data_IF_809360506861
#
_entry.id   IF_809360506861
#
_cell.length_a   1.000
_cell.length_b   1.000
_cell.length_c   1.000
_cell.angle_alpha   90.00
_cell.angle_beta   90.00
_cell.angle_gamma   90.00
#
_symmetry.space_group_name_H-M   'P 1'
#
loop_
_entity.id
_entity.type
_entity.pdbx_description
1 polymer ?
2 water ?
#
# COMPACT_ATOMS: atom_id res chain seq x y z
N UNK A 7 43.29 -8.00 8.54
CA UNK A 7 42.55 -6.87 8.00
C UNK A 7 41.90 -7.23 6.67
N UNK A 8 40.59 -7.07 6.59
CA UNK A 8 39.79 -7.48 5.44
C UNK A 8 39.55 -6.24 4.58
N UNK A 9 39.90 -6.26 3.29
CA UNK A 9 39.61 -5.12 2.43
C UNK A 9 38.12 -5.00 2.14
N UNK A 10 37.68 -3.76 1.99
CA UNK A 10 36.26 -3.47 1.81
C UNK A 10 35.89 -3.50 0.34
N UNK A 11 34.61 -3.71 0.02
CA UNK A 11 34.16 -3.58 -1.37
C UNK A 11 34.27 -2.14 -1.84
N UNK A 12 34.03 -1.95 -3.13
CA UNK A 12 34.15 -0.63 -3.74
C UNK A 12 32.99 -0.37 -4.68
N UNK A 13 32.75 0.92 -4.94
CA UNK A 13 31.83 1.41 -5.97
C UNK A 13 30.42 0.85 -5.76
N UNK A 14 29.75 1.41 -4.76
CA UNK A 14 28.36 1.08 -4.48
C UNK A 14 27.47 1.76 -5.52
N UNK A 15 26.62 0.98 -6.17
CA UNK A 15 25.72 1.47 -7.20
C UNK A 15 24.29 1.11 -6.84
N UNK A 16 23.35 1.95 -7.29
CA UNK A 16 21.93 1.73 -7.07
C UNK A 16 21.29 1.30 -8.39
N UNK A 17 20.98 0.01 -8.51
CA UNK A 17 20.47 -0.55 -9.75
C UNK A 17 18.98 -0.29 -9.89
N UNK A 18 18.23 -0.42 -8.80
CA UNK A 18 16.79 -0.19 -8.78
C UNK A 18 16.46 0.62 -7.53
N UNK A 19 15.62 1.64 -7.70
CA UNK A 19 15.10 2.43 -6.58
C UNK A 19 13.61 2.63 -6.82
N UNK A 20 12.78 1.91 -6.07
CA UNK A 20 11.34 2.12 -6.07
C UNK A 20 10.91 2.68 -4.72
N UNK A 21 9.60 2.61 -4.44
CA UNK A 21 9.10 3.12 -3.17
C UNK A 21 9.34 2.15 -2.01
N UNK A 22 9.46 0.85 -2.31
CA UNK A 22 9.61 -0.16 -1.27
C UNK A 22 10.84 -1.03 -1.47
N UNK A 23 11.60 -0.83 -2.54
CA UNK A 23 12.71 -1.72 -2.86
C UNK A 23 13.90 -0.93 -3.35
N UNK A 24 15.09 -1.36 -2.95
CA UNK A 24 16.35 -0.82 -3.46
C UNK A 24 17.26 -2.01 -3.77
N UNK A 25 17.80 -2.04 -4.98
CA UNK A 25 18.77 -3.05 -5.39
C UNK A 25 20.12 -2.38 -5.55
N UNK A 26 21.12 -2.89 -4.83
CA UNK A 26 22.46 -2.35 -4.86
C UNK A 26 23.42 -3.40 -5.40
N UNK A 27 24.51 -2.94 -5.98
CA UNK A 27 25.60 -3.83 -6.40
C UNK A 27 26.93 -3.12 -6.16
N UNK A 28 28.00 -3.90 -6.11
CA UNK A 28 29.29 -3.37 -5.72
C UNK A 28 30.39 -4.17 -6.42
N UNK A 29 31.60 -3.63 -6.35
CA UNK A 29 32.80 -4.24 -6.90
C UNK A 29 33.57 -4.95 -5.81
N UNK A 30 33.96 -6.21 -6.02
CA UNK A 30 34.72 -6.93 -4.98
C UNK A 30 36.05 -6.26 -4.73
N UNK A 31 36.62 -6.43 -3.54
CA UNK A 31 38.02 -6.05 -3.34
C UNK A 31 38.92 -6.99 -4.11
N UNK A 32 40.15 -6.54 -4.34
CA UNK A 32 41.09 -7.37 -5.08
C UNK A 32 41.74 -8.36 -4.13
N UNK A 33 40.93 -9.09 -3.37
CA UNK A 33 41.39 -10.10 -2.43
C UNK A 33 40.33 -11.17 -2.32
N UNK A 34 40.76 -12.38 -1.96
CA UNK A 34 39.82 -13.47 -1.75
C UNK A 34 38.89 -13.13 -0.58
N UNK A 35 37.60 -13.33 -0.77
CA UNK A 35 36.59 -12.96 0.21
C UNK A 35 35.57 -14.09 0.31
N UNK A 36 35.17 -14.43 1.54
CA UNK A 36 34.16 -15.45 1.74
C UNK A 36 32.81 -15.01 1.18
N UNK A 37 32.39 -13.80 1.52
CA UNK A 37 31.12 -13.30 1.03
C UNK A 37 30.89 -11.89 1.53
N UNK A 38 29.65 -11.45 1.42
CA UNK A 38 29.27 -10.11 1.87
C UNK A 38 28.00 -10.19 2.70
N UNK A 39 27.88 -9.27 3.66
CA UNK A 39 26.65 -9.07 4.38
C UNK A 39 26.28 -7.59 4.30
N UNK A 40 24.97 -7.33 4.30
CA UNK A 40 24.44 -6.00 4.03
C UNK A 40 23.56 -5.58 5.20
N UNK A 41 23.85 -4.41 5.76
CA UNK A 41 22.99 -3.78 6.76
C UNK A 41 22.27 -2.60 6.13
N UNK A 42 21.00 -2.43 6.49
CA UNK A 42 20.18 -1.31 6.00
C UNK A 42 19.64 -0.60 7.23
N UNK A 43 19.97 0.69 7.36
CA UNK A 43 19.66 1.45 8.57
C UNK A 43 18.98 2.76 8.19
N UNK A 44 17.83 3.09 8.80
CA UNK A 44 17.21 4.39 8.53
C UNK A 44 18.09 5.54 8.99
N UNK A 45 18.16 6.58 8.17
CA UNK A 45 19.07 7.68 8.43
C UNK A 45 18.49 8.65 9.46
N UNK A 46 17.27 9.12 9.22
CA UNK A 46 16.71 10.23 9.98
C UNK A 46 15.56 9.84 10.90
N UNK A 47 14.75 8.84 10.53
CA UNK A 47 13.52 8.58 11.25
C UNK A 47 13.73 7.50 12.29
N UNK A 48 13.43 7.76 13.57
CA UNK A 48 13.61 6.73 14.61
C UNK A 48 12.51 5.69 14.58
N UNK A 49 11.30 6.09 14.14
CA UNK A 49 10.20 5.16 14.07
C UNK A 49 10.37 4.09 13.01
N UNK A 50 11.29 4.29 12.06
CA UNK A 50 11.52 3.35 10.99
C UNK A 50 12.30 2.13 11.49
N UNK A 51 12.45 1.14 10.60
CA UNK A 51 13.07 -0.12 10.97
C UNK A 51 14.21 -0.45 10.02
N UNK A 52 15.25 -1.07 10.57
CA UNK A 52 16.37 -1.53 9.78
C UNK A 52 16.26 -3.01 9.42
N UNK A 53 17.24 -3.46 8.63
CA UNK A 53 17.33 -4.86 8.24
C UNK A 53 18.78 -5.30 8.27
N UNK A 54 19.00 -6.57 8.58
CA UNK A 54 20.31 -7.20 8.50
C UNK A 54 20.20 -8.40 7.58
N UNK A 55 20.95 -8.36 6.47
CA UNK A 55 20.83 -9.44 5.48
C UNK A 55 21.92 -10.48 5.69
N UNK A 56 21.59 -11.76 5.53
CA UNK A 56 22.59 -12.82 5.75
C UNK A 56 23.70 -12.75 4.73
N UNK A 57 24.78 -13.49 5.04
CA UNK A 57 25.94 -13.50 4.15
C UNK A 57 25.57 -14.13 2.81
N UNK A 58 26.18 -13.62 1.75
CA UNK A 58 25.94 -14.14 0.41
C UNK A 58 27.20 -13.96 -0.42
N UNK A 59 27.37 -14.81 -1.43
CA UNK A 59 28.48 -14.68 -2.36
C UNK A 59 28.16 -13.77 -3.54
N UNK A 60 26.92 -13.29 -3.64
CA UNK A 60 26.55 -12.37 -4.71
C UNK A 60 27.16 -10.99 -4.47
N UNK A 61 27.49 -10.32 -5.57
CA UNK A 61 27.98 -8.95 -5.52
C UNK A 61 26.86 -7.93 -5.70
N UNK A 62 25.62 -8.33 -5.42
CA UNK A 62 24.48 -7.44 -5.44
C UNK A 62 23.52 -7.89 -4.35
N UNK A 63 22.54 -7.03 -4.05
CA UNK A 63 21.56 -7.37 -3.02
C UNK A 63 20.26 -6.64 -3.33
N UNK A 64 19.15 -7.36 -3.23
CA UNK A 64 17.82 -6.79 -3.41
C UNK A 64 17.19 -6.62 -2.04
N UNK A 65 16.95 -5.37 -1.65
CA UNK A 65 16.38 -5.04 -0.35
C UNK A 65 14.94 -4.59 -0.55
N UNK A 66 14.00 -5.28 0.09
CA UNK A 66 12.59 -4.94 0.01
C UNK A 66 12.05 -4.59 1.39
N UNK A 67 10.75 -4.35 1.47
CA UNK A 67 10.13 -3.98 2.73
C UNK A 67 10.51 -2.61 3.25
N UNK A 68 10.96 -1.72 2.38
CA UNK A 68 11.36 -0.38 2.78
C UNK A 68 10.15 0.55 2.79
N UNK A 69 10.28 1.62 3.58
CA UNK A 69 9.17 2.57 3.66
C UNK A 69 9.32 3.64 2.58
N UNK A 70 8.22 4.02 1.93
CA UNK A 70 8.31 5.04 0.87
C UNK A 70 8.72 6.39 1.41
N UNK A 71 9.62 7.05 0.69
CA UNK A 71 10.05 8.39 1.03
C UNK A 71 11.02 8.49 2.18
N UNK A 72 11.75 7.41 2.48
CA UNK A 72 12.64 7.34 3.63
C UNK A 72 14.06 7.15 3.14
N UNK A 73 15.01 7.82 3.80
CA UNK A 73 16.43 7.68 3.49
C UNK A 73 17.03 6.57 4.33
N UNK A 74 17.79 5.69 3.69
CA UNK A 74 18.46 4.59 4.38
C UNK A 74 19.95 4.61 4.11
N UNK A 75 20.73 4.20 5.12
CA UNK A 75 22.10 3.79 4.90
C UNK A 75 22.13 2.38 4.35
N UNK A 76 22.96 2.16 3.33
CA UNK A 76 23.23 0.83 2.82
C UNK A 76 24.70 0.54 3.05
N UNK A 77 24.99 -0.48 3.86
CA UNK A 77 26.35 -0.78 4.28
C UNK A 77 26.69 -2.22 3.89
N UNK A 78 27.74 -2.38 3.08
CA UNK A 78 28.17 -3.67 2.58
C UNK A 78 29.50 -4.03 3.26
N UNK A 79 29.50 -5.14 3.99
CA UNK A 79 30.70 -5.64 4.65
C UNK A 79 31.25 -6.83 3.89
N UNK A 80 32.54 -6.81 3.60
CA UNK A 80 33.22 -8.01 3.12
C UNK A 80 33.60 -8.88 4.31
N UNK A 81 33.53 -10.20 4.11
CA UNK A 81 33.80 -11.17 5.16
C UNK A 81 34.91 -12.11 4.70
N UNK A 82 35.87 -12.35 5.58
CA UNK A 82 36.97 -13.27 5.31
C UNK A 82 37.62 -13.67 6.62
N UNK A 83 37.90 -14.96 6.77
CA UNK A 83 38.50 -15.52 7.99
C UNK A 83 37.67 -15.19 9.22
N UNK A 84 36.36 -15.15 9.08
CA UNK A 84 35.48 -14.79 10.17
C UNK A 84 35.50 -13.33 10.56
N UNK A 85 36.35 -12.51 9.95
CA UNK A 85 36.44 -11.09 10.25
C UNK A 85 35.84 -10.28 9.11
N UNK A 86 35.38 -9.08 9.46
CA UNK A 86 34.67 -8.22 8.51
C UNK A 86 35.51 -6.98 8.19
N UNK A 87 35.29 -6.44 7.00
CA UNK A 87 35.94 -5.22 6.57
C UNK A 87 35.23 -4.01 7.18
N UNK A 88 35.82 -2.84 6.99
CA UNK A 88 35.06 -1.62 7.13
C UNK A 88 33.94 -1.61 6.09
N UNK A 89 32.79 -1.04 6.42
CA UNK A 89 31.66 -1.10 5.47
C UNK A 89 31.80 -0.13 4.32
N UNK A 90 31.34 -0.57 3.15
CA UNK A 90 31.10 0.33 2.03
C UNK A 90 29.70 0.89 2.19
N UNK A 91 29.59 2.22 2.28
CA UNK A 91 28.37 2.86 2.73
C UNK A 91 27.90 3.91 1.74
N UNK A 92 26.59 3.92 1.48
CA UNK A 92 25.96 4.94 0.65
C UNK A 92 24.53 5.14 1.13
N UNK A 93 23.97 6.30 0.81
CA UNK A 93 22.62 6.66 1.20
C UNK A 93 21.71 6.75 -0.01
N UNK A 94 20.47 6.31 0.15
CA UNK A 94 19.46 6.41 -0.89
C UNK A 94 18.10 6.63 -0.24
N UNK A 95 17.33 7.55 -0.81
CA UNK A 95 15.96 7.80 -0.40
C UNK A 95 15.03 7.05 -1.35
N UNK A 96 14.07 6.32 -0.79
CA UNK A 96 13.09 5.63 -1.62
C UNK A 96 12.11 6.61 -2.24
N UNK A 97 11.46 6.17 -3.31
CA UNK A 97 10.47 7.01 -3.97
C UNK A 97 9.16 7.03 -3.16
N UNK A 98 8.28 7.94 -3.55
CA UNK A 98 6.96 8.01 -2.95
C UNK A 98 6.04 6.96 -3.56
N UNK A 99 5.12 6.45 -2.75
CA UNK A 99 4.08 5.56 -3.26
C UNK A 99 2.88 6.38 -3.73
N UNK A 100 2.14 5.81 -4.67
CA UNK A 100 1.03 6.53 -5.27
C UNK A 100 -0.22 6.43 -4.40
N UNK A 101 -1.11 7.42 -4.47
CA UNK A 101 -2.45 7.25 -3.90
C UNK A 101 -3.14 6.08 -4.58
N UNK A 102 -4.14 5.52 -3.90
CA UNK A 102 -4.80 4.33 -4.40
C UNK A 102 -6.32 4.52 -4.41
N UNK A 103 -6.97 3.78 -5.31
CA UNK A 103 -8.42 3.67 -5.38
C UNK A 103 -9.09 5.04 -5.56
N UNK A 104 -8.78 5.65 -6.69
CA UNK A 104 -9.53 6.82 -7.14
C UNK A 104 -10.99 6.45 -7.34
N UNK A 105 -11.89 7.14 -6.65
CA UNK A 105 -13.31 6.85 -6.71
C UNK A 105 -14.06 8.13 -7.05
N UNK A 106 -15.19 7.98 -7.74
CA UNK A 106 -15.94 9.10 -8.26
C UNK A 106 -17.43 8.92 -7.94
N UNK A 107 -18.04 9.96 -7.39
CA UNK A 107 -19.47 9.98 -7.11
C UNK A 107 -20.10 11.08 -7.97
N UNK A 108 -21.03 10.68 -8.83
CA UNK A 108 -21.79 11.64 -9.63
C UNK A 108 -22.82 12.33 -8.74
N UNK A 109 -22.73 13.66 -8.65
CA UNK A 109 -23.71 14.45 -7.93
C UNK A 109 -24.75 15.04 -8.89
N UNK A 110 -24.28 15.80 -9.88
CA UNK A 110 -25.15 16.34 -10.92
C UNK A 110 -24.53 16.08 -12.30
N UNK A 111 -25.13 16.63 -13.36
CA UNK A 111 -24.55 16.49 -14.68
C UNK A 111 -23.30 17.34 -14.87
N UNK A 112 -22.95 18.20 -13.90
CA UNK A 112 -21.78 19.05 -14.02
C UNK A 112 -20.86 19.01 -12.81
N UNK A 113 -21.20 18.23 -11.78
CA UNK A 113 -20.37 18.16 -10.58
C UNK A 113 -20.13 16.69 -10.22
N UNK A 114 -18.89 16.42 -9.78
CA UNK A 114 -18.49 15.09 -9.36
C UNK A 114 -17.58 15.24 -8.15
N UNK A 115 -17.74 14.35 -7.17
CA UNK A 115 -16.87 14.31 -6.00
C UNK A 115 -15.82 13.22 -6.21
N UNK A 116 -14.55 13.60 -6.11
CA UNK A 116 -13.43 12.67 -6.25
C UNK A 116 -12.97 12.26 -4.85
N UNK A 117 -12.70 10.97 -4.68
CA UNK A 117 -12.18 10.45 -3.41
C UNK A 117 -11.04 9.50 -3.71
N UNK A 118 -10.16 9.31 -2.71
CA UNK A 118 -9.02 8.43 -2.87
C UNK A 118 -8.53 7.98 -1.51
N UNK A 119 -7.59 7.03 -1.53
CA UNK A 119 -6.91 6.58 -0.32
C UNK A 119 -5.51 7.18 -0.28
N UNK A 120 -5.13 7.90 0.77
CA UNK A 120 -3.83 8.56 0.77
C UNK A 120 -2.70 7.55 0.75
N UNK A 121 -1.53 7.94 0.24
CA UNK A 121 -0.38 7.02 0.22
C UNK A 121 0.19 6.83 1.62
N UNK A 122 1.14 5.90 1.71
CA UNK A 122 1.78 5.61 2.99
C UNK A 122 2.79 6.69 3.37
N UNK A 123 3.45 7.29 2.38
CA UNK A 123 4.51 8.25 2.67
C UNK A 123 3.94 9.54 3.22
N UNK A 124 4.74 10.23 4.03
CA UNK A 124 4.39 11.58 4.45
C UNK A 124 4.57 12.52 3.27
N UNK A 125 3.53 13.32 2.99
CA UNK A 125 3.49 14.13 1.78
C UNK A 125 3.21 15.58 2.16
N UNK A 126 3.42 16.46 1.18
CA UNK A 126 3.13 17.88 1.34
C UNK A 126 1.97 18.36 0.49
N UNK A 127 1.44 17.52 -0.39
CA UNK A 127 0.30 17.91 -1.19
C UNK A 127 0.05 16.90 -2.30
N UNK A 128 -0.91 17.26 -3.15
CA UNK A 128 -1.25 16.46 -4.32
C UNK A 128 -1.33 17.36 -5.54
N UNK A 129 -1.16 16.74 -6.70
CA UNK A 129 -1.46 17.36 -7.99
C UNK A 129 -2.56 16.54 -8.64
N UNK A 130 -3.71 17.17 -8.87
CA UNK A 130 -4.88 16.50 -9.41
C UNK A 130 -5.16 17.03 -10.81
N UNK A 131 -5.23 16.13 -11.79
CA UNK A 131 -5.43 16.49 -13.18
C UNK A 131 -6.70 15.85 -13.71
N UNK A 132 -7.59 16.66 -14.29
CA UNK A 132 -8.89 16.19 -14.78
C UNK A 132 -9.14 16.83 -16.14
N UNK A 133 -9.39 16.00 -17.15
CA UNK A 133 -9.70 16.50 -18.46
C UNK A 133 -10.51 15.51 -19.26
N UNK A 134 -11.20 16.03 -20.28
CA UNK A 134 -11.96 15.17 -21.17
C UNK A 134 -11.04 14.12 -21.79
N UNK A 135 -11.51 12.87 -21.80
CA UNK A 135 -10.68 11.77 -22.25
C UNK A 135 -10.24 11.94 -23.70
N UNK A 136 -11.10 12.53 -24.54
CA UNK A 136 -10.84 12.61 -25.96
C UNK A 136 -10.80 14.04 -26.49
N UNK A 137 -10.69 15.04 -25.62
CA UNK A 137 -10.68 16.42 -26.09
C UNK A 137 -9.84 17.30 -25.19
N UNK A 138 -8.88 17.99 -25.80
CA UNK A 138 -8.15 19.07 -25.17
C UNK A 138 -7.24 18.65 -24.04
N UNK A 139 -6.80 19.64 -23.32
CA UNK A 139 -5.86 19.48 -22.23
C UNK A 139 -6.59 19.53 -20.89
N UNK A 140 -6.11 18.79 -19.91
CA UNK A 140 -6.82 18.70 -18.64
C UNK A 140 -6.53 19.88 -17.72
N UNK A 141 -7.51 20.19 -16.88
CA UNK A 141 -7.27 21.13 -15.80
C UNK A 141 -6.36 20.50 -14.75
N UNK A 142 -5.74 21.35 -13.94
CA UNK A 142 -4.89 20.90 -12.85
C UNK A 142 -5.29 21.62 -11.58
N UNK A 143 -5.34 20.87 -10.47
CA UNK A 143 -5.69 21.42 -9.17
C UNK A 143 -4.57 21.10 -8.18
N UNK A 144 -4.23 22.08 -7.34
CA UNK A 144 -3.34 21.87 -6.21
C UNK A 144 -4.18 21.48 -4.99
N UNK A 145 -3.80 20.38 -4.34
CA UNK A 145 -4.58 19.78 -3.27
C UNK A 145 -3.72 19.67 -2.02
N UNK A 146 -4.33 19.90 -0.86
CA UNK A 146 -3.63 19.86 0.40
C UNK A 146 -3.29 18.45 0.86
N UNK A 147 -2.28 18.33 1.73
CA UNK A 147 -1.77 17.00 2.10
C UNK A 147 -2.68 16.20 3.02
N UNK A 148 -3.64 16.82 3.68
CA UNK A 148 -4.44 16.13 4.68
C UNK A 148 -5.79 15.67 4.17
N UNK A 149 -6.16 15.99 2.94
CA UNK A 149 -7.51 15.72 2.45
C UNK A 149 -7.50 14.46 1.59
N UNK A 150 -8.66 13.80 1.55
CA UNK A 150 -8.84 12.58 0.77
C UNK A 150 -10.01 12.69 -0.19
N UNK A 151 -10.44 13.90 -0.51
CA UNK A 151 -11.54 14.10 -1.43
C UNK A 151 -11.42 15.49 -2.04
N UNK A 152 -11.97 15.66 -3.25
CA UNK A 152 -11.94 16.94 -3.90
C UNK A 152 -13.16 17.09 -4.79
N UNK A 153 -13.88 18.21 -4.69
CA UNK A 153 -15.05 18.42 -5.56
C UNK A 153 -14.67 19.04 -6.89
N UNK A 154 -15.29 18.52 -7.95
CA UNK A 154 -15.10 19.03 -9.31
C UNK A 154 -16.38 19.72 -9.76
N UNK A 155 -16.22 20.81 -10.51
CA UNK A 155 -17.33 21.65 -10.90
C UNK A 155 -17.19 22.07 -12.35
N UNK A 156 -18.30 22.57 -12.91
CA UNK A 156 -18.32 23.09 -14.29
C UNK A 156 -17.89 22.03 -15.30
N UNK A 157 -18.29 20.79 -15.06
CA UNK A 157 -18.00 19.70 -15.98
C UNK A 157 -19.03 19.68 -17.10
N UNK A 158 -18.63 19.14 -18.25
CA UNK A 158 -19.56 19.01 -19.36
C UNK A 158 -20.41 17.75 -19.18
N UNK A 159 -21.72 17.85 -19.33
CA UNK A 159 -22.58 16.67 -19.08
C UNK A 159 -22.36 15.58 -20.12
N UNK A 160 -22.71 14.36 -19.70
CA UNK A 160 -22.66 13.18 -20.56
C UNK A 160 -21.29 12.99 -21.19
N UNK A 161 -20.23 13.36 -20.48
CA UNK A 161 -18.89 13.39 -21.04
C UNK A 161 -17.93 12.58 -20.18
N UNK A 162 -17.00 11.88 -20.83
CA UNK A 162 -16.01 11.06 -20.13
C UNK A 162 -14.77 11.89 -19.82
N UNK A 163 -14.32 11.79 -18.57
CA UNK A 163 -13.14 12.50 -18.10
C UNK A 163 -12.08 11.51 -17.64
N UNK A 164 -10.81 11.87 -17.86
CA UNK A 164 -9.67 11.12 -17.38
C UNK A 164 -9.06 11.86 -16.20
N UNK A 165 -8.77 11.14 -15.12
CA UNK A 165 -8.31 11.74 -13.88
C UNK A 165 -7.00 11.09 -13.47
N UNK A 166 -6.04 11.92 -13.05
CA UNK A 166 -4.78 11.46 -12.50
C UNK A 166 -4.50 12.21 -11.21
N UNK A 167 -3.86 11.52 -10.28
CA UNK A 167 -3.53 12.09 -8.97
C UNK A 167 -2.16 11.62 -8.55
N UNK A 168 -1.27 12.56 -8.25
CA UNK A 168 0.08 12.25 -7.81
C UNK A 168 0.32 12.92 -6.46
N UNK A 169 1.01 12.22 -5.59
CA UNK A 169 1.41 12.78 -4.30
C UNK A 169 2.73 13.52 -4.46
N UNK A 170 2.89 14.58 -3.68
CA UNK A 170 4.07 15.43 -3.73
C UNK A 170 4.66 15.51 -2.32
N UNK A 171 5.98 15.44 -2.23
CA UNK A 171 6.68 15.65 -0.97
C UNK A 171 7.92 16.49 -1.28
N UNK A 172 7.80 17.80 -1.09
CA UNK A 172 8.89 18.69 -1.48
C UNK A 172 9.08 18.63 -2.98
N UNK A 173 10.28 18.22 -3.40
CA UNK A 173 10.59 18.05 -4.81
C UNK A 173 10.29 16.65 -5.33
N UNK A 174 9.85 15.74 -4.47
CA UNK A 174 9.55 14.37 -4.87
C UNK A 174 8.12 14.26 -5.37
N UNK A 175 7.93 13.42 -6.38
CA UNK A 175 6.61 13.14 -6.96
C UNK A 175 6.40 11.63 -7.03
N UNK A 176 5.21 11.19 -6.62
CA UNK A 176 4.86 9.78 -6.70
C UNK A 176 4.45 9.41 -8.12
N UNK A 177 4.35 8.10 -8.41
CA UNK A 177 3.62 7.70 -9.62
C UNK A 177 2.15 8.08 -9.49
N UNK A 178 1.44 8.00 -10.61
CA UNK A 178 0.08 8.50 -10.67
C UNK A 178 -0.93 7.40 -10.36
N UNK A 179 -2.01 7.77 -9.69
CA UNK A 179 -3.22 6.98 -9.66
C UNK A 179 -4.15 7.51 -10.74
N UNK A 180 -4.78 6.61 -11.49
CA UNK A 180 -5.60 7.01 -12.61
C UNK A 180 -7.00 6.42 -12.48
N UNK A 181 -7.95 7.12 -13.09
CA UNK A 181 -9.32 6.65 -13.14
C UNK A 181 -10.08 7.43 -14.19
N UNK A 182 -11.23 6.89 -14.56
CA UNK A 182 -12.11 7.52 -15.53
C UNK A 182 -13.52 7.55 -14.97
N UNK A 183 -14.25 8.61 -15.30
CA UNK A 183 -15.66 8.70 -14.96
C UNK A 183 -16.39 9.39 -16.10
N UNK A 184 -17.69 9.16 -16.16
CA UNK A 184 -18.56 9.81 -17.13
C UNK A 184 -19.65 10.56 -16.38
N UNK A 185 -19.85 11.83 -16.72
CA UNK A 185 -20.88 12.62 -16.07
C UNK A 185 -22.26 12.19 -16.55
N UNK A 186 -23.28 12.60 -15.80
CA UNK A 186 -24.65 12.23 -16.12
C UNK A 186 -25.15 13.01 -17.34
N UNK A 187 -26.20 12.49 -17.95
CA UNK A 187 -26.87 13.21 -19.03
C UNK A 187 -27.54 14.47 -18.48
N UNK A 188 -27.72 15.49 -19.32
CA UNK A 188 -28.17 16.80 -18.81
C UNK A 188 -29.45 16.72 -18.00
N UNK A 189 -29.51 17.53 -16.93
CA UNK A 189 -30.67 17.64 -16.09
C UNK A 189 -31.03 16.41 -15.27
N UNK A 190 -30.24 15.34 -15.36
CA UNK A 190 -30.62 14.08 -14.70
C UNK A 190 -30.41 14.19 -13.20
N UNK A 191 -31.43 13.81 -12.43
CA UNK A 191 -31.40 13.84 -10.98
C UNK A 191 -31.25 12.42 -10.46
N UNK A 192 -30.10 12.13 -9.86
CA UNK A 192 -29.85 10.85 -9.21
C UNK A 192 -29.82 11.10 -7.70
N UNK A 193 -30.44 10.24 -6.89
CA UNK A 193 -30.35 10.42 -5.43
C UNK A 193 -28.90 10.40 -4.98
N UNK A 194 -28.55 11.25 -4.01
CA UNK A 194 -27.16 11.27 -3.53
C UNK A 194 -26.76 9.92 -2.95
N UNK A 195 -25.64 9.41 -3.41
CA UNK A 195 -25.16 8.11 -2.98
C UNK A 195 -23.70 8.18 -2.58
N UNK A 196 -23.28 7.21 -1.79
CA UNK A 196 -21.91 7.08 -1.33
C UNK A 196 -21.47 5.63 -1.50
N UNK A 197 -20.18 5.45 -1.75
CA UNK A 197 -19.60 4.12 -1.93
C UNK A 197 -18.45 3.94 -0.96
N UNK A 198 -18.30 2.71 -0.46
CA UNK A 198 -17.16 2.36 0.37
C UNK A 198 -16.74 0.94 0.05
N UNK A 199 -15.43 0.72 0.10
CA UNK A 199 -14.82 -0.55 -0.27
C UNK A 199 -13.97 -1.05 0.89
N UNK A 200 -14.18 -2.30 1.29
CA UNK A 200 -13.36 -2.95 2.32
C UNK A 200 -12.69 -4.18 1.71
N UNK A 201 -12.06 -4.97 2.57
CA UNK A 201 -11.31 -6.14 2.10
C UNK A 201 -12.19 -7.10 1.30
N UNK A 202 -13.46 -7.24 1.69
CA UNK A 202 -14.33 -8.23 1.06
C UNK A 202 -15.70 -7.68 0.63
N UNK A 203 -15.91 -6.37 0.74
CA UNK A 203 -17.23 -5.82 0.45
C UNK A 203 -17.12 -4.56 -0.40
N UNK A 204 -18.15 -4.32 -1.20
CA UNK A 204 -18.40 -3.04 -1.85
C UNK A 204 -19.81 -2.62 -1.48
N UNK A 205 -19.94 -1.42 -0.89
CA UNK A 205 -21.19 -0.96 -0.29
C UNK A 205 -21.61 0.34 -0.97
N UNK A 206 -22.90 0.43 -1.29
CA UNK A 206 -23.51 1.66 -1.79
C UNK A 206 -24.62 2.05 -0.84
N UNK A 207 -24.65 3.33 -0.45
CA UNK A 207 -25.66 3.84 0.46
C UNK A 207 -26.30 5.10 -0.13
N UNK A 208 -27.59 5.29 0.18
CA UNK A 208 -28.32 6.46 -0.29
C UNK A 208 -29.57 6.62 0.56
N UNK A 209 -30.20 7.78 0.44
CA UNK A 209 -31.46 8.03 1.13
C UNK A 209 -32.61 7.48 0.29
N UNK A 210 -33.40 6.55 0.82
CA UNK A 210 -34.50 5.98 0.04
C UNK A 210 -35.53 7.04 -0.34
N UNK A 211 -36.15 6.84 -1.50
CA UNK A 211 -37.20 7.70 -2.01
C UNK A 211 -38.25 6.82 -2.68
N UNK A 212 -39.52 7.25 -2.68
CA UNK A 212 -40.56 6.44 -3.33
C UNK A 212 -40.26 6.20 -4.79
N UNK A 213 -40.46 4.94 -5.22
CA UNK A 213 -40.36 4.52 -6.61
C UNK A 213 -38.95 4.69 -7.18
N UNK A 214 -37.93 4.74 -6.32
CA UNK A 214 -36.55 4.84 -6.75
C UNK A 214 -35.77 3.70 -6.09
N UNK A 215 -34.93 3.05 -6.89
CA UNK A 215 -34.05 2.01 -6.40
C UNK A 215 -32.72 2.03 -7.12
N UNK A 216 -31.83 1.13 -6.71
CA UNK A 216 -30.51 1.02 -7.29
C UNK A 216 -30.20 -0.43 -7.63
N UNK A 217 -29.49 -0.64 -8.74
CA UNK A 217 -28.92 -1.94 -9.09
C UNK A 217 -27.41 -1.84 -9.07
N UNK A 218 -26.76 -2.79 -8.39
CA UNK A 218 -25.31 -2.80 -8.24
C UNK A 218 -24.75 -4.11 -8.76
N UNK A 219 -23.92 -4.05 -9.79
CA UNK A 219 -23.21 -5.20 -10.30
C UNK A 219 -21.74 -5.13 -9.91
N UNK A 220 -21.13 -6.28 -9.68
CA UNK A 220 -19.72 -6.36 -9.33
C UNK A 220 -19.14 -7.60 -10.02
N UNK A 221 -18.00 -7.42 -10.69
CA UNK A 221 -17.33 -8.53 -11.35
C UNK A 221 -15.84 -8.24 -11.41
N UNK A 222 -14.99 -9.27 -11.36
CA UNK A 222 -13.54 -9.04 -11.41
C UNK A 222 -13.13 -8.54 -12.79
N UNK A 223 -12.32 -7.47 -12.80
CA UNK A 223 -11.89 -6.88 -14.07
C UNK A 223 -11.04 -7.83 -14.87
N UNK A 224 -10.26 -8.69 -14.21
CA UNK A 224 -9.42 -9.67 -14.88
C UNK A 224 -10.11 -11.01 -15.04
N UNK A 225 -11.40 -11.12 -14.69
CA UNK A 225 -12.10 -12.37 -14.72
C UNK A 225 -11.65 -13.29 -13.60
N UNK A 226 -12.27 -14.48 -13.57
CA UNK A 226 -11.95 -15.50 -12.59
C UNK A 226 -13.02 -15.76 -11.56
N UNK A 227 -14.04 -14.90 -11.47
CA UNK A 227 -15.15 -15.10 -10.56
C UNK A 227 -16.44 -14.79 -11.29
N UNK A 228 -17.51 -15.47 -10.91
CA UNK A 228 -18.81 -15.22 -11.51
C UNK A 228 -19.30 -13.82 -11.13
N UNK A 229 -20.01 -13.15 -12.04
CA UNK A 229 -20.48 -11.79 -11.74
C UNK A 229 -21.64 -11.79 -10.75
N UNK A 230 -21.76 -10.70 -10.01
CA UNK A 230 -22.83 -10.50 -9.05
C UNK A 230 -23.63 -9.27 -9.46
N UNK A 231 -24.93 -9.30 -9.19
CA UNK A 231 -25.81 -8.19 -9.54
C UNK A 231 -27.08 -8.29 -8.71
N UNK A 232 -27.32 -7.29 -7.86
CA UNK A 232 -28.49 -7.25 -6.98
C UNK A 232 -29.04 -5.83 -6.95
N UNK A 233 -30.28 -5.72 -6.50
CA UNK A 233 -31.00 -4.45 -6.43
C UNK A 233 -31.54 -4.24 -5.03
N UNK A 234 -31.98 -3.02 -4.75
CA UNK A 234 -32.62 -2.68 -3.49
C UNK A 234 -33.19 -1.27 -3.59
N UNK A 235 -34.29 -1.05 -2.88
CA UNK A 235 -34.79 0.30 -2.63
C UNK A 235 -34.62 0.72 -1.18
N UNK A 236 -33.90 -0.08 -0.40
CA UNK A 236 -33.79 0.12 1.05
C UNK A 236 -32.84 1.24 1.43
N UNK A 237 -32.00 1.71 0.52
CA UNK A 237 -31.01 2.71 0.83
C UNK A 237 -29.62 2.18 1.06
N UNK A 238 -29.41 0.87 0.93
CA UNK A 238 -28.08 0.31 1.06
C UNK A 238 -28.02 -1.03 0.34
N UNK A 239 -26.91 -1.26 -0.35
CA UNK A 239 -26.62 -2.54 -0.98
C UNK A 239 -25.20 -2.92 -0.57
N UNK A 240 -25.04 -4.09 0.02
CA UNK A 240 -23.74 -4.57 0.49
C UNK A 240 -23.42 -5.85 -0.27
N UNK A 241 -22.47 -5.76 -1.20
CA UNK A 241 -21.99 -6.93 -1.92
C UNK A 241 -20.78 -7.45 -1.16
N UNK A 242 -20.95 -8.57 -0.44
CA UNK A 242 -19.90 -9.17 0.36
C UNK A 242 -19.39 -10.43 -0.32
N UNK A 243 -18.43 -11.09 0.33
CA UNK A 243 -17.83 -12.28 -0.23
C UNK A 243 -16.81 -12.02 -1.31
N UNK A 244 -16.33 -10.78 -1.44
CA UNK A 244 -15.33 -10.48 -2.45
C UNK A 244 -13.94 -10.89 -1.97
N UNK A 245 -13.03 -11.01 -2.91
CA UNK A 245 -11.67 -11.47 -2.62
C UNK A 245 -10.77 -10.27 -2.34
N UNK A 246 -10.00 -10.28 -1.26
CA UNK A 246 -9.08 -9.17 -0.99
C UNK A 246 -8.00 -9.06 -2.05
N UNK A 247 -7.62 -7.82 -2.35
CA UNK A 247 -6.52 -7.57 -3.28
C UNK A 247 -6.86 -7.78 -4.74
N UNK A 248 -8.14 -7.70 -5.11
CA UNK A 248 -8.59 -7.96 -6.47
C UNK A 248 -9.20 -6.69 -7.02
N UNK A 249 -8.97 -6.42 -8.31
CA UNK A 249 -9.62 -5.30 -8.97
C UNK A 249 -11.01 -5.71 -9.45
N UNK A 250 -12.02 -4.94 -9.06
CA UNK A 250 -13.40 -5.23 -9.42
C UNK A 250 -13.98 -4.07 -10.22
N UNK A 251 -14.71 -4.41 -11.28
CA UNK A 251 -15.57 -3.46 -11.96
C UNK A 251 -16.92 -3.49 -11.27
N UNK A 252 -17.39 -2.35 -10.79
CA UNK A 252 -18.73 -2.29 -10.22
C UNK A 252 -19.56 -1.24 -10.94
N UNK A 253 -20.82 -1.59 -11.21
CA UNK A 253 -21.72 -0.79 -12.02
C UNK A 253 -22.94 -0.41 -11.20
N UNK A 254 -23.29 0.87 -11.22
CA UNK A 254 -24.45 1.40 -10.51
C UNK A 254 -25.45 1.88 -11.55
N UNK A 255 -26.72 1.51 -11.38
CA UNK A 255 -27.77 1.96 -12.27
C UNK A 255 -29.02 2.29 -11.46
N UNK A 256 -29.54 3.50 -11.63
CA UNK A 256 -30.76 3.91 -10.95
C UNK A 256 -31.94 3.18 -11.56
N UNK A 257 -32.92 2.83 -10.73
CA UNK A 257 -34.15 2.21 -11.18
C UNK A 257 -35.31 3.14 -10.81
N UNK A 258 -36.10 3.51 -11.82
CA UNK A 258 -37.25 4.38 -11.62
C UNK A 258 -38.51 3.58 -11.93
N UNK A 259 -39.35 3.39 -10.91
CA UNK A 259 -40.56 2.58 -11.02
C UNK A 259 -40.24 1.16 -11.49
N UNK A 260 -39.08 0.66 -11.09
CA UNK A 260 -38.65 -0.67 -11.45
C UNK A 260 -38.05 -0.81 -12.84
N UNK A 261 -37.87 0.29 -13.56
CA UNK A 261 -37.37 0.27 -14.92
C UNK A 261 -36.04 1.00 -15.02
N UNK A 262 -35.22 0.57 -15.99
CA UNK A 262 -33.92 1.18 -16.24
C UNK A 262 -34.08 2.27 -17.29
N UNK A 263 -34.08 3.53 -16.85
CA UNK A 263 -34.26 4.67 -17.74
C UNK A 263 -33.05 5.61 -17.75
N UNK A 264 -31.94 5.20 -17.14
CA UNK A 264 -30.70 5.98 -17.16
C UNK A 264 -29.54 5.04 -17.43
N UNK A 265 -28.51 5.57 -18.09
CA UNK A 265 -27.33 4.77 -18.40
C UNK A 265 -26.63 4.33 -17.13
N UNK A 266 -26.00 3.16 -17.13
CA UNK A 266 -25.29 2.70 -15.92
C UNK A 266 -24.00 3.49 -15.71
N UNK A 267 -23.61 3.60 -14.45
CA UNK A 267 -22.37 4.28 -14.06
C UNK A 267 -21.33 3.21 -13.75
N UNK A 268 -20.20 3.27 -14.45
CA UNK A 268 -19.16 2.23 -14.37
C UNK A 268 -18.02 2.75 -13.50
N UNK A 269 -17.56 1.90 -12.57
CA UNK A 269 -16.46 2.26 -11.68
C UNK A 269 -15.51 1.07 -11.57
N UNK A 270 -14.31 1.36 -11.05
CA UNK A 270 -13.29 0.34 -10.79
C UNK A 270 -12.67 0.60 -9.43
N UNK A 271 -12.31 -0.48 -8.74
CA UNK A 271 -11.71 -0.37 -7.41
C UNK A 271 -10.95 -1.65 -7.12
N UNK A 272 -9.92 -1.55 -6.30
CA UNK A 272 -9.14 -2.69 -5.84
C UNK A 272 -9.40 -2.87 -4.34
N UNK A 273 -9.81 -4.07 -3.96
CA UNK A 273 -10.10 -4.32 -2.55
C UNK A 273 -8.80 -4.33 -1.74
N UNK A 274 -8.82 -3.79 -0.52
CA UNK A 274 -7.62 -3.78 0.31
C UNK A 274 -7.15 -5.19 0.66
N UNK A 275 -5.87 -5.32 0.98
CA UNK A 275 -5.34 -6.60 1.39
C UNK A 275 -5.84 -6.96 2.78
N UNK A 276 -6.01 -8.26 3.02
CA UNK A 276 -6.43 -8.65 4.35
C UNK A 276 -5.22 -8.98 5.21
N UNK A 277 -5.23 -8.60 6.48
CA UNK A 277 -4.10 -8.88 7.35
C UNK A 277 -4.05 -10.34 7.73
N UNK A 278 -2.90 -10.82 8.22
CA UNK A 278 -2.90 -12.12 8.89
C UNK A 278 -3.71 -12.02 10.18
N UNK A 279 -4.07 -13.18 10.71
CA UNK A 279 -4.88 -13.25 11.91
C UNK A 279 -4.20 -14.17 12.93
N UNK A 280 -4.69 -14.11 14.16
CA UNK A 280 -4.27 -15.00 15.24
C UNK A 280 -2.75 -14.95 15.43
N UNK A 281 -2.26 -13.75 15.72
CA UNK A 281 -0.85 -13.55 15.99
C UNK A 281 -0.48 -14.14 17.34
N UNK A 282 0.71 -14.75 17.41
CA UNK A 282 1.18 -15.32 18.66
C UNK A 282 2.67 -15.03 18.83
N UNK A 283 3.03 -14.62 20.03
CA UNK A 283 4.42 -14.32 20.38
C UNK A 283 4.85 -15.25 21.51
N UNK A 284 5.99 -15.91 21.32
CA UNK A 284 6.57 -16.77 22.35
C UNK A 284 8.04 -16.41 22.49
N UNK A 285 8.45 -16.09 23.71
CA UNK A 285 9.83 -15.70 24.00
C UNK A 285 10.48 -16.78 24.85
N UNK A 286 11.62 -17.28 24.37
CA UNK A 286 12.37 -18.30 25.10
C UNK A 286 13.41 -17.60 25.97
N UNK A 287 13.25 -17.58 27.30
CA UNK A 287 14.24 -16.89 28.14
C UNK A 287 15.59 -17.59 28.18
N UNK A 288 15.66 -18.89 27.83
CA UNK A 288 16.93 -19.60 27.91
C UNK A 288 17.77 -19.41 26.67
N UNK A 289 17.15 -19.19 25.51
CA UNK A 289 17.89 -18.92 24.28
C UNK A 289 17.89 -17.44 23.91
N UNK A 290 16.88 -16.68 24.32
CA UNK A 290 16.81 -15.27 24.01
C UNK A 290 16.16 -14.93 22.69
N UNK A 291 15.62 -15.92 21.97
CA UNK A 291 14.99 -15.67 20.67
C UNK A 291 13.49 -15.59 20.85
N UNK A 292 12.86 -14.68 20.10
CA UNK A 292 11.42 -14.53 20.07
C UNK A 292 10.88 -15.15 18.80
N UNK A 293 9.85 -15.97 18.92
CA UNK A 293 9.21 -16.60 17.76
C UNK A 293 7.85 -15.97 17.56
N UNK A 294 7.62 -15.46 16.34
CA UNK A 294 6.36 -14.83 15.95
C UNK A 294 5.67 -15.76 14.95
N UNK A 295 4.38 -16.01 15.16
CA UNK A 295 3.63 -16.87 14.26
C UNK A 295 2.21 -16.33 14.09
N UNK A 296 1.59 -16.70 12.98
CA UNK A 296 0.28 -16.17 12.61
C UNK A 296 -0.42 -17.15 11.68
N UNK A 297 -1.72 -16.95 11.51
CA UNK A 297 -2.49 -17.64 10.49
C UNK A 297 -2.38 -16.86 9.18
N UNK A 298 -2.15 -17.59 8.09
CA UNK A 298 -1.98 -16.96 6.78
C UNK A 298 -3.12 -15.99 6.48
N UNK A 299 -2.78 -14.92 5.78
CA UNK A 299 -3.80 -14.01 5.27
C UNK A 299 -4.71 -14.73 4.29
N UNK A 300 -5.97 -14.31 4.25
CA UNK A 300 -6.92 -14.84 3.28
C UNK A 300 -6.73 -14.24 1.89
N UNK A 301 -5.77 -13.34 1.71
CA UNK A 301 -5.54 -12.74 0.41
C UNK A 301 -4.71 -13.67 -0.45
N UNK A 302 -5.19 -14.09 -1.61
CA UNK A 302 -4.35 -14.88 -2.53
C UNK A 302 -3.36 -14.00 -3.27
N UNK A 303 -2.28 -14.64 -3.73
CA UNK A 303 -1.28 -14.01 -4.60
C UNK A 303 -0.53 -12.88 -3.92
N UNK A 304 -0.40 -12.93 -2.59
CA UNK A 304 0.45 -11.95 -1.91
C UNK A 304 1.92 -12.25 -2.19
N UNK A 305 2.76 -11.25 -1.93
CA UNK A 305 4.21 -11.43 -2.12
C UNK A 305 4.95 -11.80 -0.85
N UNK A 306 4.34 -11.58 0.33
CA UNK A 306 4.96 -12.02 1.56
C UNK A 306 4.41 -11.27 2.76
N UNK A 307 5.16 -11.37 3.86
CA UNK A 307 4.80 -10.70 5.10
C UNK A 307 5.99 -9.87 5.57
N UNK A 308 5.67 -8.74 6.20
CA UNK A 308 6.66 -7.88 6.82
C UNK A 308 6.38 -7.86 8.31
N UNK A 309 7.41 -8.11 9.11
CA UNK A 309 7.28 -8.24 10.56
C UNK A 309 8.23 -7.23 11.20
N UNK A 310 7.66 -6.37 12.05
CA UNK A 310 8.45 -5.34 12.71
C UNK A 310 8.41 -5.53 14.22
N UNK A 311 9.52 -5.18 14.87
CA UNK A 311 9.59 -5.10 16.32
C UNK A 311 9.98 -3.68 16.70
N UNK A 312 9.28 -3.11 17.69
CA UNK A 312 9.56 -1.77 18.15
C UNK A 312 9.44 -1.78 19.68
N UNK A 313 10.45 -1.30 20.39
CA UNK A 313 10.29 -1.10 21.84
C UNK A 313 9.29 0.02 22.11
N UNK A 314 8.36 -0.25 23.03
CA UNK A 314 7.29 0.70 23.34
C UNK A 314 7.76 1.90 24.15
N UNK A 315 9.04 1.96 24.52
CA UNK A 315 9.56 3.05 25.34
C UNK A 315 10.26 4.12 24.52
N UNK A 316 10.05 4.15 23.21
CA UNK A 316 10.65 5.16 22.37
C UNK A 316 12.14 5.03 22.16
N UNK A 317 12.70 3.86 22.41
CA UNK A 317 14.13 3.63 22.24
C UNK A 317 14.50 3.63 20.77
N UNK A 318 15.77 3.90 20.50
CA UNK A 318 16.27 4.06 19.13
C UNK A 318 17.39 3.06 18.86
N UNK A 319 17.41 2.52 17.64
CA UNK A 319 18.43 1.59 17.23
C UNK A 319 18.10 0.13 17.46
N UNK A 320 17.08 -0.17 18.24
CA UNK A 320 16.63 -1.54 18.51
C UNK A 320 15.39 -1.88 17.70
N UNK A 321 15.29 -1.35 16.48
CA UNK A 321 14.08 -1.45 15.66
C UNK A 321 14.43 -2.18 14.37
N UNK A 322 14.44 -3.51 14.42
CA UNK A 322 14.68 -4.34 13.25
C UNK A 322 13.36 -4.88 12.70
N UNK A 323 13.38 -5.19 11.41
CA UNK A 323 12.23 -5.79 10.75
C UNK A 323 12.69 -6.98 9.92
N UNK A 324 11.73 -7.86 9.60
CA UNK A 324 11.98 -9.03 8.78
C UNK A 324 10.94 -9.10 7.67
N UNK A 325 11.40 -9.41 6.47
CA UNK A 325 10.51 -9.71 5.34
C UNK A 325 10.65 -11.20 5.01
N UNK A 326 9.53 -11.90 4.96
CA UNK A 326 9.52 -13.33 4.65
C UNK A 326 8.59 -13.55 3.46
N UNK A 327 8.81 -14.67 2.78
CA UNK A 327 7.94 -15.07 1.69
C UNK A 327 6.61 -15.59 2.24
N UNK A 328 5.66 -15.85 1.33
CA UNK A 328 4.29 -16.19 1.70
C UNK A 328 4.11 -17.60 2.22
N UNK A 329 5.10 -18.49 2.07
CA UNK A 329 5.00 -19.81 2.66
C UNK A 329 5.44 -19.83 4.10
N UNK A 330 5.89 -18.68 4.62
CA UNK A 330 6.31 -18.56 6.02
C UNK A 330 5.15 -18.02 6.84
N UNK A 331 4.75 -18.78 7.86
CA UNK A 331 3.78 -18.35 8.84
C UNK A 331 4.43 -18.09 10.19
N UNK A 332 5.75 -17.90 10.21
CA UNK A 332 6.48 -17.64 11.42
C UNK A 332 7.82 -17.02 11.07
N UNK A 333 8.45 -16.41 12.07
CA UNK A 333 9.81 -15.90 11.95
C UNK A 333 10.33 -15.68 13.37
N UNK A 334 11.63 -15.43 13.47
CA UNK A 334 12.29 -15.28 14.76
C UNK A 334 13.08 -13.99 14.81
N UNK A 335 13.19 -13.43 16.02
CA UNK A 335 14.03 -12.29 16.30
C UNK A 335 14.99 -12.66 17.42
N UNK A 336 16.27 -12.34 17.25
CA UNK A 336 17.33 -12.90 18.08
C UNK A 336 17.72 -12.00 19.24
N UNK A 337 18.15 -10.77 18.96
CA UNK A 337 18.70 -9.91 20.01
C UNK A 337 17.67 -8.85 20.42
N UNK A 338 16.74 -9.28 21.27
CA UNK A 338 15.82 -8.38 21.96
C UNK A 338 16.14 -8.38 23.44
N UNK A 339 16.15 -7.19 24.02
CA UNK A 339 16.49 -7.05 25.44
C UNK A 339 15.39 -7.66 26.30
N UNK A 340 15.70 -8.69 27.10
CA UNK A 340 14.66 -9.28 27.97
C UNK A 340 14.24 -8.32 29.07
N UNK A 341 12.97 -8.43 29.46
CA UNK A 341 12.39 -7.56 30.45
C UNK A 341 11.77 -6.29 29.91
N UNK A 342 12.00 -5.97 28.64
CA UNK A 342 11.51 -4.76 28.01
C UNK A 342 10.31 -5.08 27.12
N UNK A 343 9.45 -4.09 26.93
CA UNK A 343 8.23 -4.28 26.14
C UNK A 343 8.46 -3.94 24.67
N UNK A 344 8.14 -4.90 23.81
CA UNK A 344 8.22 -4.71 22.37
C UNK A 344 6.84 -4.86 21.74
N UNK A 345 6.54 -3.98 20.79
CA UNK A 345 5.37 -4.13 19.94
C UNK A 345 5.77 -4.85 18.67
N UNK A 346 5.08 -5.94 18.35
CA UNK A 346 5.35 -6.73 17.15
C UNK A 346 4.16 -6.61 16.22
N UNK A 347 4.42 -6.25 14.96
CA UNK A 347 3.38 -6.11 13.96
C UNK A 347 3.70 -6.95 12.74
N UNK A 348 2.67 -7.53 12.13
CA UNK A 348 2.81 -8.31 10.91
C UNK A 348 1.88 -7.73 9.86
N UNK A 349 2.43 -7.43 8.69
CA UNK A 349 1.68 -6.87 7.58
C UNK A 349 1.63 -7.86 6.43
N UNK A 350 0.46 -7.99 5.81
CA UNK A 350 0.38 -8.65 4.51
C UNK A 350 0.94 -7.71 3.45
N UNK A 351 1.83 -8.22 2.60
CA UNK A 351 2.50 -7.41 1.59
C UNK A 351 2.16 -7.96 0.22
N UNK A 352 1.82 -7.06 -0.71
CA UNK A 352 1.61 -7.41 -2.12
C UNK A 352 2.17 -6.26 -2.96
N UNK A 353 3.35 -6.46 -3.53
CA UNK A 353 4.08 -5.43 -4.28
C UNK A 353 4.33 -4.26 -3.33
N UNK A 354 3.97 -3.03 -3.68
CA UNK A 354 4.19 -1.89 -2.81
C UNK A 354 3.00 -1.61 -1.89
N UNK A 355 2.06 -2.55 -1.79
CA UNK A 355 0.85 -2.38 -0.99
C UNK A 355 0.94 -3.24 0.27
N UNK A 356 0.32 -2.76 1.35
CA UNK A 356 0.33 -3.49 2.62
C UNK A 356 -1.07 -3.47 3.22
N UNK A 357 -1.38 -4.53 3.96
CA UNK A 357 -2.59 -4.56 4.75
C UNK A 357 -2.41 -3.71 6.01
N UNK A 358 -3.50 -3.53 6.75
CA UNK A 358 -3.38 -3.04 8.12
C UNK A 358 -2.65 -4.14 8.88
N UNK A 359 -1.86 -3.82 9.90
CA UNK A 359 -1.13 -4.87 10.61
C UNK A 359 -2.01 -5.57 11.64
N UNK A 360 -1.53 -6.72 12.06
CA UNK A 360 -1.97 -7.35 13.31
C UNK A 360 -0.83 -7.21 14.30
N UNK A 361 -1.15 -6.75 15.50
CA UNK A 361 -0.11 -6.41 16.46
C UNK A 361 -0.41 -6.96 17.83
N UNK A 362 0.65 -7.09 18.62
CA UNK A 362 0.60 -7.51 20.01
C UNK A 362 1.92 -7.14 20.65
N UNK A 363 1.93 -7.13 21.98
CA UNK A 363 3.12 -6.77 22.74
C UNK A 363 3.58 -7.97 23.57
N UNK A 364 4.87 -7.94 23.93
CA UNK A 364 5.46 -9.04 24.69
C UNK A 364 6.55 -8.48 25.59
N UNK A 365 6.63 -9.04 26.81
CA UNK A 365 7.75 -8.78 27.72
C UNK A 365 8.57 -10.06 27.79
N UNK A 366 9.70 -10.15 27.11
CA UNK A 366 10.56 -11.34 27.25
C UNK A 366 11.07 -11.45 28.67
N UNK A 367 10.78 -12.60 29.30
CA UNK A 367 11.20 -12.83 30.68
C UNK A 367 12.72 -12.84 30.76
N UNK A 368 13.27 -11.97 31.61
CA UNK A 368 14.71 -11.89 31.79
C UNK A 368 15.16 -13.02 32.70
N UNK A 369 16.00 -13.95 32.21
CA UNK A 369 16.41 -15.14 32.97
C UNK A 369 17.41 -14.82 34.08
#
# INVERSE_FOLDING_TARGET
GSGRSDTVPSPRDLQFVEVTDVKVTIMWTPPESAVTGYRVDVIPVNLPGEHGQRLPISRNTFAEVTGLSPGVTYYFKVFAVSHGRESKPLTAQQTTKLDAPTNLQFVNETDSTVLVRWTPPRAQITGYRLTVGLTRRGQPRQYNVGPSVSKYPLRNLQPASEYTVSLVAIKGNQESPKATGVFTTLQPGSSIPPYNTEVTETTIVITWTPAPRIGFKLGVRPSQGGEAPREVTSDSGSIVVSGLTPGVEYVYTIQVLRDGQERDAPIVNKVVTPLSPPTNLHLEANPDTGVLTVSWERSTTPDITGYRITTTPTNGQQGNSLEEVVHADQSSCTFDNLSPGLEYNVSVYTVKDDKESVPISDTIIPAVP
#
